data_IF_344072684698
#
_entry.id   IF_344072684698
#
_cell.length_a   1.000
_cell.length_b   1.000
_cell.length_c   1.000
_cell.angle_alpha   90.00
_cell.angle_beta   90.00
_cell.angle_gamma   90.00
#
_symmetry.space_group_name_H-M   'P 1'
#
loop_
_entity.id
_entity.type
_entity.pdbx_description
1 polymer ?
#
# COMPACT_ATOMS: atom_id res chain seq x y z
N UNK A 1 15.54 0.29 9.35
CA UNK A 1 14.43 -0.77 10.13
C UNK A 1 13.64 -1.06 9.62
N UNK A 2 12.88 -1.77 9.38
CA UNK A 2 11.72 -2.06 9.27
C UNK A 2 10.36 -1.60 9.70
N UNK A 3 9.57 -1.12 8.93
CA UNK A 3 8.18 -0.33 9.57
C UNK A 3 7.42 -1.33 9.57
N UNK A 4 6.54 -1.74 10.19
CA UNK A 4 4.63 -2.33 10.59
C UNK A 4 4.07 -1.61 10.13
N UNK A 5 3.08 -1.85 8.79
CA UNK A 5 2.15 -0.86 8.49
C UNK A 5 1.20 -1.97 8.56
N UNK A 6 -0.04 -1.29 9.18
CA UNK A 6 -1.51 -1.85 9.41
C UNK A 6 -2.53 -1.17 8.50
N UNK A 7 -3.03 -1.87 7.33
CA UNK A 7 -4.27 -1.43 6.90
C UNK A 7 -5.74 -2.31 7.09
N UNK A 8 -6.36 -1.61 6.78
CA UNK A 8 -8.00 -2.30 7.79
C UNK A 8 -8.40 -2.71 6.33
N UNK A 9 -9.21 -3.74 5.82
CA UNK A 9 -10.11 -4.14 4.86
C UNK A 9 -11.61 -3.84 4.92
N UNK A 10 -11.71 -2.92 5.74
CA UNK A 10 -12.98 -2.15 5.35
C UNK A 10 -12.80 -0.88 4.76
N UNK A 11 -11.24 -0.16 4.42
CA UNK A 11 -10.54 0.79 3.96
C UNK A 11 -10.29 0.49 2.81
N UNK A 12 -9.70 -0.51 2.75
CA UNK A 12 -8.52 -1.27 1.94
C UNK A 12 -8.84 -1.95 1.27
N UNK A 13 -7.85 -2.24 -0.35
CA UNK A 13 -8.28 -3.44 -1.03
C UNK A 13 -7.07 -3.93 -1.36
N UNK A 14 -6.87 -5.17 -0.71
CA UNK A 14 -5.32 -6.13 -0.58
C UNK A 14 -4.82 -5.71 -2.17
N UNK A 15 -5.22 -5.77 -3.04
CA UNK A 15 -4.77 -5.77 -4.58
C UNK A 15 -4.13 -4.37 -4.27
N UNK A 16 -4.79 -3.41 -4.22
CA UNK A 16 -4.37 -2.38 -4.03
C UNK A 16 -2.71 -1.83 -2.85
N UNK A 17 -2.97 -2.32 -2.34
CA UNK A 17 -1.33 -2.88 -1.05
C UNK A 17 -0.65 -3.55 -2.04
N UNK A 18 -0.83 -4.96 -2.29
CA UNK A 18 0.05 -5.30 -3.63
C UNK A 18 0.71 -4.42 -4.96
N UNK A 19 -0.08 -3.87 -5.19
CA UNK A 19 0.13 -2.84 -6.50
C UNK A 19 0.93 -1.38 -5.71
N UNK A 20 0.75 -0.94 -4.91
CA UNK A 20 1.66 -0.22 -4.19
C UNK A 20 2.76 -0.89 -3.88
N UNK A 21 3.34 -2.10 -3.17
CA UNK A 21 4.48 -2.49 -3.07
C UNK A 21 5.20 -2.79 -4.32
N UNK A 22 4.60 -3.53 -4.77
CA UNK A 22 5.27 -3.40 -6.82
C UNK A 22 6.11 -2.13 -7.12
N UNK A 23 5.00 -0.83 -6.95
CA UNK A 23 5.81 0.30 -7.64
C UNK A 23 6.81 1.10 -6.37
N UNK A 24 7.36 0.42 -5.11
CA UNK A 24 8.09 0.90 -4.39
C UNK A 24 9.20 -0.37 -4.72
N UNK A 25 9.12 -0.98 -5.03
CA UNK A 25 10.25 -2.55 -4.89
C UNK A 25 11.81 -2.06 -5.79
N UNK A 26 12.16 -0.67 -6.44
CA UNK A 26 13.18 -0.46 -6.36
C UNK A 26 13.95 0.38 -4.98
N UNK A 27 12.98 0.27 -4.33
CA UNK A 27 13.53 1.66 -3.26
C UNK A 27 13.23 1.38 -1.86
N UNK A 28 12.89 0.51 -1.93
CA UNK A 28 11.72 -0.56 -0.44
C UNK A 28 11.65 -2.15 -0.69
N UNK A 29 12.22 -2.35 0.17
CA UNK A 29 11.36 -4.23 0.25
C UNK A 29 9.89 -4.19 1.17
N UNK A 30 9.31 -4.95 0.74
CA UNK A 30 8.04 -5.24 1.32
C UNK A 30 7.79 -7.04 1.37
N UNK A 31 6.90 -7.11 2.52
CA UNK A 31 6.66 -8.26 2.95
C UNK A 31 4.65 -8.18 3.16
N UNK A 32 4.45 -8.37 2.50
CA UNK A 32 2.29 -8.52 2.97
C UNK A 32 2.40 -10.09 3.31
N UNK A 33 1.16 -9.67 4.58
CA UNK A 33 0.59 -10.65 5.00
C UNK A 33 -0.62 -10.00 5.14
N UNK A 34 -2.26 -10.81 4.80
CA UNK A 34 -3.29 -10.76 4.65
C UNK A 34 -3.78 -11.71 5.54
N UNK A 35 -5.00 -11.43 5.99
CA UNK A 35 -6.11 -11.99 7.00
C UNK A 35 -7.50 -11.42 6.72
N UNK A 36 -8.44 -11.65 7.28
CA UNK A 36 -10.28 -11.16 7.12
C UNK A 36 -10.84 -10.13 7.18
N UNK A 37 -9.40 -9.19 8.15
CA UNK A 37 -9.76 -7.83 9.14
C UNK A 37 -8.67 -7.04 8.02
N UNK A 38 -7.44 -7.09 7.84
CA UNK A 38 -6.11 -6.51 7.58
C UNK A 38 -5.07 -6.81 6.79
N UNK A 39 -4.43 -6.36 6.24
CA UNK A 39 -3.17 -6.37 5.10
C UNK A 39 -2.03 -5.50 6.13
N UNK A 40 -1.55 -6.58 6.69
CA UNK A 40 0.00 -6.08 7.01
C UNK A 40 1.02 -6.17 6.42
N UNK A 41 1.52 -4.78 6.25
CA UNK A 41 3.06 -4.55 5.03
C UNK A 41 4.24 -4.49 6.25
N UNK A 42 5.46 -5.35 6.38
CA UNK A 42 6.23 -5.04 6.78
C UNK A 42 7.61 -4.50 5.84
N UNK A 43 7.80 -2.94 5.96
CA UNK A 43 8.45 -2.23 4.37
C UNK A 43 10.01 -1.71 5.79
N UNK A 44 10.79 -2.47 4.60
CA UNK A 44 11.94 -1.72 4.70
C UNK A 44 12.54 -1.01 3.17
N UNK A 45 12.52 0.38 3.66
CA UNK A 45 13.27 1.23 3.15
C UNK A 45 15.20 1.39 2.60
N UNK A 46 15.32 1.59 1.76
CA UNK A 46 16.60 1.82 1.25
C UNK A 46 17.11 3.18 2.00
N UNK A 47 18.45 2.83 2.17
CA UNK A 47 19.04 3.76 2.85
C UNK A 47 19.46 4.78 2.39
N UNK A 48 18.34 6.20 1.95
CA UNK A 48 18.40 7.47 1.56
C UNK A 48 16.89 8.01 1.00
N UNK A 49 16.13 7.20 1.69
CA UNK A 49 14.67 7.64 1.49
C UNK A 49 14.23 8.21 2.50
N UNK A 50 14.59 7.63 3.81
CA UNK A 50 14.02 7.97 4.99
C UNK A 50 12.66 7.70 5.46
N UNK A 51 12.01 8.28 6.57
CA UNK A 51 10.34 8.14 7.06
C UNK A 51 9.59 8.70 6.08
N UNK A 52 9.98 9.51 5.12
CA UNK A 52 8.99 10.03 3.84
C UNK A 52 8.86 9.12 2.68
N UNK A 53 9.63 8.02 2.99
CA UNK A 53 9.13 6.88 2.03
C UNK A 53 7.54 6.11 2.40
N UNK A 54 7.44 6.31 4.01
CA UNK A 54 6.68 5.55 4.29
C UNK A 54 5.27 6.07 4.50
N UNK A 55 5.50 7.59 4.77
CA UNK A 55 3.95 8.11 4.30
C UNK A 55 3.73 8.51 2.64
N UNK A 56 4.50 8.53 1.56
CA UNK A 56 4.66 8.05 0.27
C UNK A 56 4.26 6.74 -0.02
N UNK A 57 4.20 5.62 0.72
CA UNK A 57 3.88 4.64 0.61
C UNK A 57 1.89 4.22 1.05
N UNK A 58 1.58 4.82 2.21
CA UNK A 58 0.17 4.51 2.40
C UNK A 58 -0.13 5.90 1.55
N UNK A 59 -0.08 7.14 1.15
CA UNK A 59 -0.78 8.25 0.34
C UNK A 59 -0.95 6.60 -0.80
N UNK A 60 0.43 6.47 -1.23
CA UNK A 60 0.30 5.60 -2.60
C UNK A 60 -0.86 4.28 -2.36
N UNK A 61 -1.20 4.08 -1.20
CA UNK A 61 -1.97 2.95 -1.39
C UNK A 61 -3.20 3.31 -1.05
N UNK A 62 -3.69 4.47 -0.37
CA UNK A 62 -4.86 4.93 -0.11
C UNK A 62 -5.74 5.29 -1.99
N UNK A 63 -4.51 6.18 -2.58
CA UNK A 63 -5.21 6.53 -3.68
C UNK A 63 -5.48 5.30 -4.84
N UNK A 64 -4.27 4.08 -4.80
CA UNK A 64 -5.05 2.78 -5.63
C UNK A 64 -5.80 2.39 -5.05
N UNK A 65 -6.14 2.11 -4.06
CA UNK A 65 -7.58 1.93 -3.25
C UNK A 65 -8.99 2.47 -3.32
N UNK A 66 -8.48 3.73 -3.76
CA UNK A 66 -9.86 4.38 -4.31
C UNK A 66 -9.76 4.75 -5.72
N UNK A 67 -8.75 4.26 -6.67
CA UNK A 67 -8.69 4.13 -7.84
C UNK A 67 -9.39 2.58 -8.44
N UNK A 68 -8.95 1.21 -7.85
CA UNK A 68 -9.46 0.43 -8.05
C UNK A 68 -10.91 0.26 -7.14
N UNK A 69 -11.44 1.05 -6.20
CA UNK A 69 -13.00 0.55 -5.49
C UNK A 69 -13.73 1.26 -6.71
N UNK A 70 -13.23 3.02 -7.45
CA UNK A 70 -14.20 3.68 -8.23
C UNK A 70 -14.53 2.71 -9.47
N UNK A 71 -12.84 2.19 -9.81
CA UNK A 71 -13.29 0.96 -11.38
C UNK A 71 -14.87 -0.59 -10.88
N UNK A 72 -14.45 -0.88 -9.64
CA UNK A 72 -15.11 -1.57 -9.54
C UNK A 72 -16.57 -1.60 -9.48
N UNK A 73 -16.71 -0.24 -8.93
CA UNK A 73 -18.20 0.42 -8.88
C UNK A 73 -19.08 1.03 -10.22
N UNK A 74 -17.48 1.02 -10.70
CA UNK A 74 -18.70 1.33 -12.33
C UNK A 74 -18.27 3.01 -12.65
N UNK A 75 -17.22 3.43 -11.88
CA UNK A 75 -16.98 5.21 -11.96
C UNK A 75 -15.58 5.20 -13.15
N UNK A 76 -15.98 6.30 -13.91
CA UNK A 76 -15.03 6.50 -14.81
C UNK A 76 -13.85 7.28 -13.71
N UNK A 77 -12.46 6.97 -14.68
CA UNK A 77 -11.22 7.93 -13.95
C UNK A 77 -11.40 9.32 -14.74
N UNK A 78 -11.73 9.99 -13.81
CA UNK A 78 -11.24 12.05 -14.37
C UNK A 78 -10.05 12.06 -14.53
#
# INVERSE_FOLDING_TARGET
>A
MPRRIVFSRSLYLPEAIEATAARFDQVATASISTNEYEVEVLIEADPGYGEELYDSFCNHALFETIVMSRRLLGGTLA
#
